data_IF_727100871383
#
_entry.id   IF_727100871383
#
_cell.length_a   1.000
_cell.length_b   1.000
_cell.length_c   1.000
_cell.angle_alpha   90.00
_cell.angle_beta   90.00
_cell.angle_gamma   90.00
#
_symmetry.space_group_name_H-M   'P 1'
#
loop_
_entity.id
_entity.type
_entity.pdbx_description
1 polymer ?
#
# COMPACT_ATOMS: atom_id res chain seq x y z
N UNK A 1 3.10 -11.47 -8.17
CA UNK A 1 4.23 -10.94 -8.52
C UNK A 1 5.49 -11.38 -8.01
N UNK A 2 6.51 -11.98 -8.30
CA UNK A 2 7.88 -12.10 -7.34
C UNK A 2 8.46 -11.26 -8.34
N UNK A 3 9.52 -10.86 -7.30
CA UNK A 3 10.31 -9.53 -7.73
C UNK A 3 11.80 -9.63 -6.43
N UNK A 4 12.79 -9.66 -7.35
CA UNK A 4 14.08 -9.53 -6.02
C UNK A 4 14.74 -8.15 -5.29
N UNK A 5 13.55 -7.19 -5.79
CA UNK A 5 14.18 -6.28 -5.17
C UNK A 5 12.57 -5.44 -4.95
N UNK A 6 12.58 -4.64 -3.69
CA UNK A 6 11.41 -3.25 -3.87
C UNK A 6 11.38 -2.21 -4.06
N UNK A 7 10.71 -0.87 -4.99
CA UNK A 7 11.08 0.15 -5.38
C UNK A 7 9.88 0.90 -5.55
N UNK A 8 9.42 2.08 -5.35
CA UNK A 8 8.21 3.40 -5.82
C UNK A 8 7.25 2.23 -6.75
N UNK A 9 7.75 2.17 -8.15
CA UNK A 9 7.55 1.56 -9.28
C UNK A 9 6.59 0.06 -9.18
N UNK A 10 7.51 -0.89 -8.46
CA UNK A 10 7.24 -2.04 -7.83
C UNK A 10 5.74 -1.97 -6.88
N UNK A 11 5.82 -1.14 -6.15
CA UNK A 11 4.83 -0.83 -5.19
C UNK A 11 3.62 -0.80 -5.70
N UNK A 12 3.48 0.28 -6.81
CA UNK A 12 2.50 0.91 -7.38
C UNK A 12 2.07 -0.17 -8.76
N UNK A 13 2.55 -0.66 -9.51
CA UNK A 13 2.06 -2.08 -10.00
C UNK A 13 1.64 -2.63 -9.36
N UNK A 14 2.50 -3.44 -7.82
CA UNK A 14 1.26 -3.93 -7.23
C UNK A 14 -0.02 -3.85 -6.18
N UNK A 15 -0.14 -2.22 -6.06
CA UNK A 15 -1.13 -1.54 -6.04
C UNK A 15 -2.55 -1.38 -6.72
N UNK A 16 -1.89 -1.57 -8.46
CA UNK A 16 -2.68 -1.78 -9.58
C UNK A 16 -3.14 -3.03 -9.67
N UNK A 17 -2.68 -4.01 -9.44
CA UNK A 17 -3.77 -5.29 -9.31
C UNK A 17 -4.28 -5.52 -7.91
N UNK A 18 -4.24 -4.99 -7.05
CA UNK A 18 -5.09 -4.81 -5.90
C UNK A 18 -6.14 -3.84 -6.35
N UNK A 19 -6.33 -2.54 -6.70
CA UNK A 19 -7.22 -1.94 -7.71
C UNK A 19 -8.03 -2.92 -8.76
N UNK A 20 -7.48 -3.40 -9.43
CA UNK A 20 -7.94 -4.76 -10.69
C UNK A 20 -9.02 -5.62 -9.85
N UNK A 21 -9.10 -6.15 -8.91
CA UNK A 21 -9.41 -7.15 -8.08
C UNK A 21 -10.57 -6.41 -7.62
N UNK A 22 -10.31 -5.51 -6.93
CA UNK A 22 -11.39 -4.56 -5.85
C UNK A 22 -12.70 -5.07 -6.51
N UNK A 23 -13.76 -5.53 -5.90
CA UNK A 23 -14.94 -5.52 -6.43
C UNK A 23 -15.67 -3.93 -6.49
N UNK A 24 -16.76 -3.68 -7.74
CA UNK A 24 -17.18 -2.12 -7.77
C UNK A 24 -17.92 -2.23 -5.99
N UNK A 25 -18.15 -0.33 -6.03
CA UNK A 25 -18.66 0.18 -4.57
C UNK A 25 -17.50 -0.54 -3.27
N UNK A 26 -16.33 -1.48 -3.33
CA UNK A 26 -15.60 -1.78 -2.34
C UNK A 26 -14.65 -0.60 -2.72
N UNK A 27 -14.09 -0.37 -1.73
CA UNK A 27 -12.67 0.57 -1.27
C UNK A 27 -11.36 0.02 -0.47
N UNK A 28 -10.16 0.31 -0.69
CA UNK A 28 -8.91 -0.51 -0.28
C UNK A 28 -8.31 -0.16 0.67
N UNK A 29 -8.10 0.13 1.68
CA UNK A 29 -7.00 0.71 2.40
C UNK A 29 -5.82 0.10 2.71
N UNK A 30 -4.85 0.34 2.26
CA UNK A 30 -3.14 -0.09 2.20
C UNK A 30 -2.45 0.32 3.43
N UNK A 31 -2.51 -0.61 4.73
CA UNK A 31 -1.49 0.07 6.00
C UNK A 31 -0.17 -0.25 5.80
N UNK A 32 0.84 0.55 5.71
CA UNK A 32 2.25 0.91 5.40
C UNK A 32 2.90 0.78 6.55
N UNK A 33 4.03 0.34 6.65
CA UNK A 33 5.11 0.79 7.76
C UNK A 33 5.82 2.36 7.30
N UNK A 34 6.39 3.02 8.29
CA UNK A 34 6.67 3.97 8.09
C UNK A 34 8.04 4.13 7.28
N UNK A 35 8.42 3.48 6.81
CA UNK A 35 9.91 3.13 5.79
C UNK A 35 9.62 4.58 4.72
N UNK A 36 11.23 5.41 4.55
CA UNK A 36 10.47 6.63 4.15
C UNK A 36 11.35 6.55 2.41
N UNK A 37 11.38 5.20 1.93
CA UNK A 37 10.38 5.45 0.18
C UNK A 37 8.69 5.13 0.41
N UNK A 38 8.10 4.52 1.20
CA UNK A 38 6.67 4.80 1.27
C UNK A 38 6.55 5.95 1.64
N UNK A 39 6.07 6.61 0.42
CA UNK A 39 5.40 8.31 0.08
C UNK A 39 3.51 8.00 -0.10
N UNK A 40 3.10 8.87 0.22
CA UNK A 40 1.84 8.41 0.42
C UNK A 40 1.30 8.61 -1.05
N UNK A 41 2.16 9.50 -2.13
CA UNK A 41 1.66 10.04 -3.07
C UNK A 41 1.49 8.97 -3.94
N UNK A 42 1.91 7.41 -3.95
CA UNK A 42 2.04 6.20 -4.75
C UNK A 42 0.93 5.41 -5.32
N UNK A 43 -0.41 6.02 -3.87
CA UNK A 43 -1.57 5.56 -4.43
C UNK A 43 -2.52 6.89 -4.86
N UNK A 44 -2.23 8.44 -5.74
CA UNK A 44 -3.01 9.06 -5.96
C UNK A 44 -3.32 8.55 -7.38
N UNK A 45 -3.59 7.78 -8.52
CA UNK A 45 -3.45 7.26 -9.08
C UNK A 45 -4.52 6.24 -9.46
N UNK A 46 -5.02 6.16 -8.40
CA UNK A 46 -5.93 5.02 -7.87
C UNK A 46 -7.18 5.63 -7.52
N UNK A 47 -8.29 4.97 -7.89
CA UNK A 47 -9.80 6.20 -7.62
C UNK A 47 -10.05 5.17 -6.27
N UNK A 48 -10.26 3.84 -6.16
CA UNK A 48 -10.14 2.70 -4.93
C UNK A 48 -9.44 2.27 -4.29
N UNK A 49 -8.03 3.17 -4.27
CA UNK A 49 -7.28 2.45 -3.13
C UNK A 49 -6.10 3.33 -2.66
N UNK A 50 -6.77 3.69 -1.21
CA UNK A 50 -5.64 4.38 -0.52
C UNK A 50 -4.09 3.97 0.34
N UNK A 51 -3.87 4.58 0.33
CA UNK A 51 -2.28 4.32 1.65
C UNK A 51 -2.53 5.38 2.60
N UNK A 52 -2.61 4.26 3.77
CA UNK A 52 -2.24 4.46 5.30
C UNK A 52 -0.82 4.67 5.75
N UNK A 53 0.07 5.70 5.83
CA UNK A 53 1.03 5.90 6.51
C UNK A 53 0.94 5.27 8.23
N UNK A 54 1.55 4.45 9.05
CA UNK A 54 1.66 4.40 10.10
C UNK A 54 3.11 5.23 10.62
N UNK A 55 2.27 6.14 11.65
CA UNK A 55 3.34 7.24 12.55
C UNK A 55 4.50 5.94 12.91
N UNK A 56 5.93 6.73 13.39
CA UNK A 56 6.90 6.12 13.69
C UNK A 56 7.05 5.83 14.70
N UNK A 57 7.38 4.35 15.16
CA UNK A 57 7.55 3.44 15.99
C UNK A 57 5.95 2.85 17.00
N UNK A 58 4.65 2.36 16.21
CA UNK A 58 3.86 1.79 16.32
C UNK A 58 3.83 0.46 16.65
N UNK A 59 4.68 -0.40 17.25
CA UNK A 59 4.34 -1.59 16.86
C UNK A 59 3.06 -2.50 17.37
N UNK A 60 2.47 -1.49 18.57
CA UNK A 60 0.87 -2.16 18.84
C UNK A 60 -0.11 -1.87 17.75
N UNK A 61 0.48 -1.43 16.87
CA UNK A 61 -0.63 -1.48 15.31
C UNK A 61 -0.04 -2.40 14.65
N UNK A 62 1.03 -3.48 14.86
CA UNK A 62 1.62 -4.48 13.71
C UNK A 62 0.71 -5.67 14.57
N UNK A 63 -0.73 -6.10 13.72
CA UNK A 63 -0.73 -7.66 14.37
C UNK A 63 0.13 -8.65 13.88
N UNK A 64 0.95 -9.07 13.61
CA UNK A 64 1.56 -10.41 13.77
C UNK A 64 1.44 -11.36 14.48
N UNK A 65 -0.43 -11.90 13.85
CA UNK A 65 -0.36 -13.35 14.54
C UNK A 65 -0.21 -14.86 13.19
#
# INVERSE_FOLDING_TARGET
MIVPWVNKEIMSEHLKQISAITEKGRHVVVVMDGADWHTSDIADHFHNVNVLKLPPYSPELYQSK
#
